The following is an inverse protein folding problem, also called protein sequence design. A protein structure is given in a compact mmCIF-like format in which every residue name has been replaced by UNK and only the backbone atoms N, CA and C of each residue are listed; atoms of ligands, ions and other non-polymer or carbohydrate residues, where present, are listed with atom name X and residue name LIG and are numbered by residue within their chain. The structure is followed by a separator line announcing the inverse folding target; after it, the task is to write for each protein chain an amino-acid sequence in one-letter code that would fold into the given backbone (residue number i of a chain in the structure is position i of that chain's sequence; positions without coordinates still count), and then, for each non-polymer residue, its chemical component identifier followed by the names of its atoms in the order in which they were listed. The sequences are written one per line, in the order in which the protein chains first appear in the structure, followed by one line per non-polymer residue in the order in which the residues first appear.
data_IF_614498971677
#
_entry.id   IF_614498971677
#
_cell.length_a   1.000
_cell.length_b   1.000
_cell.length_c   1.000
_cell.angle_alpha   90.00
_cell.angle_beta   90.00
_cell.angle_gamma   90.00
#
_symmetry.space_group_name_H-M   'P 1'
#
loop_
_entity.id
_entity.type
_entity.pdbx_description
1 polymer ?
#
# COMPACT_ATOMS: atom_id res chain seq x y z
N UNK A 1 -32.37 -7.74 1.97
CA UNK A 1 -31.85 -8.01 3.00
C UNK A 1 -30.23 -8.91 3.06
N UNK A 2 -30.67 -10.17 2.41
CA UNK A 2 -29.15 -11.03 2.64
C UNK A 2 -28.60 -10.64 1.52
N UNK A 3 -28.89 -9.74 0.27
CA UNK A 3 -28.55 -9.42 -0.90
C UNK A 3 -27.37 -8.13 -0.66
N UNK A 4 -27.90 -7.72 -0.19
CA UNK A 4 -27.02 -6.12 0.37
C UNK A 4 -25.54 -6.38 1.30
N UNK A 5 -25.49 -7.51 2.21
CA UNK A 5 -24.83 -8.10 3.30
C UNK A 5 -23.51 -8.56 2.54
N UNK A 6 -23.74 -9.66 1.32
CA UNK A 6 -22.53 -10.28 0.68
C UNK A 6 -21.74 -9.21 0.16
N UNK A 7 -21.72 -8.06 -0.78
CA UNK A 7 -21.41 -7.31 -1.44
C UNK A 7 -20.61 -6.16 -0.82
N UNK A 8 -21.38 -5.55 0.86
CA UNK A 8 -20.87 -4.91 1.19
C UNK A 8 -19.39 -5.33 2.40
N UNK A 9 -18.61 -6.03 2.41
CA UNK A 9 -17.75 -6.57 2.72
C UNK A 9 -16.66 -6.49 1.98
N UNK A 10 -16.86 -5.97 0.71
CA UNK A 10 -15.50 -6.58 -0.45
C UNK A 10 -14.75 -5.28 -0.37
N UNK A 11 -13.95 -4.41 0.52
CA UNK A 11 -13.30 -3.44 0.73
C UNK A 11 -12.46 -3.18 -0.42
N UNK A 12 -12.74 -2.68 -1.74
CA UNK A 12 -11.91 -1.79 -2.45
C UNK A 12 -11.26 -0.79 -2.21
N UNK A 13 -11.57 -0.23 -1.00
CA UNK A 13 -10.90 1.40 -0.85
C UNK A 13 -9.26 1.28 -0.66
N UNK A 14 -9.01 0.31 -0.40
CA UNK A 14 -7.43 0.49 -0.24
C UNK A 14 -7.00 0.49 -1.53
N UNK A 15 -7.16 -0.14 -2.78
CA UNK A 15 -6.85 0.24 -3.72
C UNK A 15 -7.19 1.24 -4.83
N UNK A 16 -7.63 2.17 -4.05
CA UNK A 16 -8.47 3.15 -4.85
C UNK A 16 -7.42 4.44 -5.28
N UNK A 17 -7.57 4.84 -6.17
CA UNK A 17 -6.93 6.24 -7.01
C UNK A 17 -5.49 5.65 -7.04
N UNK A 18 -4.66 4.00 -7.03
CA UNK A 18 -3.74 4.11 -7.21
C UNK A 18 -3.85 3.78 -9.33
N UNK A 19 -2.12 4.81 -9.49
CA UNK A 19 -2.35 4.88 -10.97
C UNK A 19 -0.78 4.13 -11.49
N UNK A 20 -0.64 3.91 -13.09
CA UNK A 20 0.39 3.28 -13.52
C UNK A 20 1.04 4.63 -13.88
N UNK A 21 2.32 4.06 -14.47
CA UNK A 21 3.47 5.01 -14.20
C UNK A 21 3.65 6.34 -15.19
N UNK A 22 2.38 5.78 -16.11
CA UNK A 22 2.18 6.87 -17.29
C UNK A 22 1.63 8.24 -16.53
N UNK A 23 1.13 7.97 -15.53
CA UNK A 23 0.75 9.48 -15.21
C UNK A 23 1.14 10.11 -14.37
N UNK A 24 2.40 9.96 -13.86
CA UNK A 24 3.54 10.47 -13.28
C UNK A 24 4.54 11.12 -14.37
N UNK A 25 4.36 10.98 -15.90
CA UNK A 25 5.06 11.40 -17.14
C UNK A 25 4.41 13.03 -17.27
N UNK A 26 5.41 13.51 -18.09
CA UNK A 26 5.03 14.49 -18.67
C UNK A 26 4.99 14.41 -20.21
N UNK A 27 4.12 15.34 -20.70
CA UNK A 27 3.86 15.78 -22.25
C UNK A 27 4.39 17.17 -22.39
N UNK A 28 5.13 17.33 -23.39
CA UNK A 28 5.17 18.93 -24.39
C UNK A 28 3.81 19.57 -24.58
N UNK A 29 3.52 20.35 -24.58
CA UNK A 29 2.56 21.06 -25.64
C UNK A 29 2.57 21.46 -26.83
N UNK A 30 1.99 22.05 -27.30
CA UNK A 30 2.64 22.96 -29.03
C UNK A 30 3.47 23.69 -28.90
N UNK A 31 3.34 24.95 -27.62
CA UNK A 31 4.24 25.22 -27.32
C UNK A 31 5.63 25.28 -26.60
N UNK A 32 6.10 24.22 -26.58
CA UNK A 32 7.15 23.02 -25.80
C UNK A 32 7.26 23.25 -24.41
N UNK A 33 5.60 23.66 -23.85
CA UNK A 33 6.01 23.78 -22.22
C UNK A 33 5.37 22.06 -22.23
N UNK A 34 5.93 21.45 -20.99
CA UNK A 34 6.14 21.15 -20.04
C UNK A 34 4.72 20.89 -19.42
N UNK A 35 3.81 19.78 -19.04
CA UNK A 35 2.51 19.67 -18.73
C UNK A 35 2.50 18.27 -17.93
N UNK A 36 1.97 18.14 -17.06
CA UNK A 36 2.14 16.49 -16.05
C UNK A 36 0.74 15.56 -17.30
N UNK A 37 0.86 14.74 -17.53
CA UNK A 37 0.31 14.09 -18.40
C UNK A 37 -1.38 13.60 -17.30
N UNK A 38 -1.32 13.68 -15.97
CA UNK A 38 -2.75 13.81 -15.49
C UNK A 38 -2.14 14.39 -13.98
N UNK A 39 -3.02 14.88 -13.48
CA UNK A 39 -3.11 15.29 -11.96
C UNK A 39 -2.99 14.01 -11.19
N UNK A 40 -2.21 13.34 -10.39
CA UNK A 40 -1.97 12.48 -9.49
C UNK A 40 -2.96 12.55 -8.22
N UNK A 41 -3.47 11.68 -7.46
CA UNK A 41 -3.83 12.02 -6.24
C UNK A 41 -2.67 11.70 -4.97
N UNK A 42 -1.30 11.82 -5.36
CA UNK A 42 -0.17 11.02 -4.76
C UNK A 42 1.20 11.69 -5.29
N UNK A 43 2.10 11.58 -4.42
CA UNK A 43 3.68 12.18 -4.70
C UNK A 43 4.33 10.66 -4.94
N UNK A 44 4.82 10.78 -6.03
CA UNK A 44 6.41 9.58 -6.48
C UNK A 44 7.65 9.89 -6.72
N UNK A 45 8.08 9.60 -5.50
CA UNK A 45 9.81 9.73 -5.57
C UNK A 45 10.39 10.05 -7.02
N UNK A 46 11.08 10.97 -7.48
CA UNK A 46 11.74 11.11 -8.52
C UNK A 46 13.30 11.77 -8.26
N UNK A 47 14.25 11.04 -8.71
CA UNK A 47 15.56 11.76 -8.12
C UNK A 47 16.39 11.31 -9.57
N UNK A 48 17.54 12.20 -9.84
CA UNK A 48 18.16 12.47 -11.02
C UNK A 48 19.90 11.96 -10.00
N UNK A 49 19.88 11.62 -8.76
CA UNK A 49 20.93 11.81 -7.91
C UNK A 49 21.86 10.64 -7.56
N UNK A 50 22.96 10.30 -7.79
CA UNK A 50 23.21 8.57 -7.78
C UNK A 50 23.71 8.56 -6.09
N UNK A 51 23.13 7.98 -5.00
CA UNK A 51 22.98 6.12 -6.01
C UNK A 51 20.96 6.43 -5.76
N UNK A 52 20.21 7.66 -5.39
CA UNK A 52 18.98 8.03 -5.26
C UNK A 52 17.92 7.35 -6.54
N UNK A 53 18.54 7.67 -7.54
CA UNK A 53 18.28 7.25 -9.11
C UNK A 53 17.77 5.66 -9.27
N UNK A 54 18.67 4.74 -8.41
CA UNK A 54 18.78 3.37 -8.24
C UNK A 54 17.24 3.31 -7.39
N UNK A 55 16.88 3.52 -6.75
CA UNK A 55 15.69 3.83 -5.63
C UNK A 55 14.45 4.55 -5.92
N UNK A 56 14.39 5.98 -7.10
CA UNK A 56 13.63 6.19 -7.68
C UNK A 56 13.08 5.03 -8.94
N UNK A 57 14.21 4.44 -9.76
CA UNK A 57 13.58 3.45 -10.59
C UNK A 57 12.96 2.10 -9.81
N UNK A 58 13.39 1.72 -8.77
CA UNK A 58 12.84 0.68 -8.03
C UNK A 58 11.13 0.74 -7.55
N UNK A 59 11.04 2.27 -6.75
CA UNK A 59 9.73 2.66 -6.14
C UNK A 59 8.74 2.68 -7.47
N UNK A 60 9.27 3.09 -8.89
CA UNK A 60 8.37 2.80 -9.74
C UNK A 60 7.84 1.86 -10.49
N UNK A 61 8.88 0.82 -10.12
CA UNK A 61 8.73 -0.56 -10.41
C UNK A 61 7.71 -0.91 -9.46
N UNK A 62 7.96 -0.76 -7.93
CA UNK A 62 7.18 -1.69 -7.02
C UNK A 62 5.47 -0.43 -7.07
N UNK A 63 4.91 0.50 -7.34
CA UNK A 63 4.21 1.60 -8.24
C UNK A 63 3.68 0.60 -9.06
N UNK A 64 4.21 0.54 -10.01
CA UNK A 64 3.35 -0.23 -11.37
C UNK A 64 2.95 -1.83 -11.08
N UNK A 65 3.81 -2.15 -10.37
CA UNK A 65 3.34 -3.34 -9.49
C UNK A 65 1.93 -3.50 -9.05
N UNK A 66 2.06 -2.81 -7.75
CA UNK A 66 0.81 -2.83 -7.21
C UNK A 66 -0.58 -2.18 -8.09
N UNK A 67 -0.08 -1.45 -8.89
CA UNK A 67 -1.46 -1.04 -9.99
C UNK A 67 -1.67 -2.55 -10.90
N UNK A 68 -1.12 -3.12 -11.55
CA UNK A 68 -1.28 -3.96 -11.82
C UNK A 68 -2.25 -5.22 -11.20
N UNK A 69 -1.41 -5.48 -9.83
CA UNK A 69 -2.41 -5.77 -8.85
C UNK A 69 -3.71 -5.57 -8.80
N UNK A 70 -4.03 -4.36 -8.21
CA UNK A 70 -5.28 -3.49 -8.17
C UNK A 70 -5.97 -3.82 -8.92
N UNK A 71 -6.06 -3.70 -10.79
CA UNK A 71 -6.72 -3.86 -11.97
C UNK A 71 -6.96 -5.19 -11.70
N UNK A 72 -6.52 -6.24 -12.09
CA UNK A 72 -6.45 -7.33 -11.66
C UNK A 72 -7.87 -7.98 -11.14
N UNK A 73 -6.95 -7.80 -9.39
CA UNK A 73 -8.66 -8.06 -8.26
C UNK A 73 -9.96 -7.26 -8.37
N UNK A 74 -9.87 -6.15 -9.05
CA UNK A 74 -10.50 -5.32 -9.46
C UNK A 74 -11.77 -6.15 -10.35
N UNK A 75 -10.73 -6.52 -11.49
CA UNK A 75 -11.34 -7.27 -12.54
C UNK A 75 -12.09 -8.41 -12.23
N UNK A 76 -11.11 -9.24 -11.68
CA UNK A 76 -12.00 -10.62 -10.85
C UNK A 76 -13.05 -10.51 -9.93
N UNK A 77 -13.19 -9.14 -9.15
CA UNK A 77 -14.47 -9.20 -8.08
C UNK A 77 -15.49 -8.82 -9.02
N UNK A 78 -14.85 -7.95 -10.37
CA UNK A 78 -16.14 -7.02 -10.60
C UNK A 78 -17.51 -8.08 -11.46
N UNK A 79 -15.96 -9.31 -12.28
CA UNK A 79 -16.35 -10.26 -12.91
C UNK A 79 -17.27 -11.20 -12.36
N UNK A 80 -16.82 -11.78 -10.48
CA UNK A 80 -17.56 -12.22 -9.86
C UNK A 80 -19.16 -12.06 -9.08
N UNK A 81 -18.73 -10.12 -9.18
CA UNK A 81 -20.23 -9.53 -8.91
C UNK A 81 -21.24 -9.46 -9.97
N UNK A 82 -20.78 -9.75 -11.44
CA UNK A 82 -21.51 -9.60 -12.48
C UNK A 82 -22.30 -10.98 -12.73
N UNK A 83 -21.57 -12.01 -12.49
CA UNK A 83 -21.97 -13.11 -12.46
C UNK A 83 -23.23 -14.18 -11.70
N UNK A 84 -22.67 -13.03 -10.42
CA UNK A 84 -23.99 -13.45 -9.02
C UNK A 84 -25.10 -12.26 -9.75
N UNK A 85 -25.06 -11.24 -9.92
CA UNK A 85 -26.37 -10.33 -10.47
C UNK A 85 -26.55 -10.82 -11.62
N UNK A 86 -26.43 -11.20 -12.37
CA UNK A 86 -26.42 -12.32 -13.47
C UNK A 86 -27.64 -13.33 -12.96
N UNK A 87 -27.50 -14.16 -11.98
CA UNK A 87 -28.15 -15.68 -11.94
C UNK A 87 -28.92 -15.17 -10.75
N UNK A 88 -28.82 -14.52 -10.15
CA UNK A 88 -30.11 -14.01 -9.13
C UNK A 88 -31.29 -13.33 -10.04
N UNK A 89 -30.96 -12.30 -10.82
CA UNK A 89 -31.97 -11.97 -11.65
C UNK A 89 -32.32 -12.71 -13.05
N UNK A 90 -31.97 -13.88 -13.40
CA UNK A 90 -32.37 -14.67 -14.16
C UNK A 90 -33.73 -15.05 -13.44
N UNK A 91 -35.01 -15.49 -14.12
CA UNK A 91 -35.88 -16.38 -14.14
C UNK A 91 -35.55 -18.04 -13.86
N UNK A 92 -36.26 -18.69 -12.64
CA UNK A 92 -36.25 -20.38 -12.55
C UNK A 92 -36.80 -21.24 -13.54
N UNK A 93 -37.69 -20.71 -14.78
CA UNK A 93 -37.64 -21.37 -15.50
C UNK A 93 -37.08 -20.88 -16.98
N UNK A 94 -35.97 -20.18 -16.43
CA UNK A 94 -35.29 -19.27 -17.85
C UNK A 94 -34.04 -20.08 -17.32
N UNK A 95 -33.22 -20.90 -16.60
CA UNK A 95 -32.33 -21.06 -15.57
C UNK A 95 -31.99 -22.94 -16.26
N UNK A 96 -31.01 -22.91 -17.20
CA UNK A 96 -30.58 -23.72 -17.84
C UNK A 96 -29.00 -23.85 -17.74
N UNK A 97 -28.61 -24.57 -16.48
CA UNK A 97 -27.13 -25.08 -16.39
C UNK A 97 -27.18 -26.33 -15.63
N UNK A 98 -27.62 -27.21 -16.47
CA UNK A 98 -27.47 -28.68 -16.12
C UNK A 98 -25.90 -28.94 -15.40
N UNK A 99 -25.74 -29.80 -14.67
CA UNK A 99 -26.56 -30.62 -13.71
C UNK A 99 -27.02 -29.63 -12.64
N UNK A 100 -26.51 -28.44 -12.44
CA UNK A 100 -26.69 -27.45 -11.06
C UNK A 100 -28.16 -26.68 -11.15
N UNK A 101 -29.17 -26.85 -9.75
CA UNK A 101 -29.99 -26.21 -9.68
C UNK A 101 -29.23 -24.21 -9.45
N UNK A 102 -30.60 -23.70 -9.85
CA UNK A 102 -29.87 -21.81 -9.77
C UNK A 102 -30.04 -22.22 -7.68
N UNK A 103 -29.90 -22.72 -6.85
CA UNK A 103 -29.85 -22.71 -5.55
C UNK A 103 -28.58 -23.20 -5.39
N UNK A 104 -27.92 -24.16 -6.46
CA UNK A 104 -26.42 -25.08 -6.19
C UNK A 104 -25.62 -24.07 -6.36
N UNK A 105 -25.72 -22.70 -7.62
CA UNK A 105 -24.82 -21.98 -8.37
C UNK A 105 -25.15 -20.99 -7.73
N UNK A 106 -26.07 -20.67 -7.03
CA UNK A 106 -26.06 -19.13 -5.96
C UNK A 106 -25.17 -19.52 -4.63
N UNK A 107 -25.27 -20.87 -4.23
CA UNK A 107 -24.24 -21.20 -3.31
C UNK A 107 -22.99 -20.91 -3.90
N UNK A 108 -22.22 -21.82 -4.80
CA UNK A 108 -21.17 -21.52 -5.42
C UNK A 108 -20.66 -20.02 -5.79
N UNK A 109 -21.95 -19.00 -6.07
CA UNK A 109 -21.86 -17.85 -6.24
C UNK A 109 -21.15 -17.06 -4.85
N UNK A 110 -21.67 -17.40 -3.50
CA UNK A 110 -21.74 -16.84 -2.39
C UNK A 110 -20.15 -17.45 -1.71
N UNK A 111 -19.83 -18.58 -2.06
CA UNK A 111 -18.08 -19.40 -1.46
C UNK A 111 -16.95 -18.47 -2.59
N UNK A 112 -17.59 -18.10 -3.78
CA UNK A 112 -16.78 -17.19 -4.65
C UNK A 112 -16.57 -15.51 -3.83
N UNK A 113 -17.66 -14.97 -3.21
CA UNK A 113 -17.84 -14.06 -2.62
C UNK A 113 -16.11 -13.85 -1.55
N UNK A 114 -16.81 -14.83 -0.69
CA UNK A 114 -16.12 -15.54 0.41
C UNK A 114 -14.32 -15.46 -0.15
N UNK A 115 -14.45 -16.20 -1.20
CA UNK A 115 -12.16 -15.95 -1.92
C UNK A 115 -12.17 -14.38 -2.15
N UNK A 116 -13.34 -13.48 -2.81
CA UNK A 116 -12.86 -12.10 -2.96
C UNK A 116 -12.69 -11.63 -2.18
N UNK A 117 -13.00 -11.80 -1.30
CA UNK A 117 -12.36 -11.04 0.11
C UNK A 117 -11.17 -11.81 0.92
N UNK A 118 -11.32 -12.56 0.86
CA UNK A 118 -9.77 -13.57 0.69
C UNK A 118 -8.53 -12.84 -0.07
N UNK A 119 -8.90 -12.79 -1.03
CA UNK A 119 -8.05 -12.40 -2.41
C UNK A 119 -7.45 -10.83 -1.89
N UNK A 120 -9.00 -10.26 -1.60
CA UNK A 120 -8.67 -8.25 -1.27
C UNK A 120 -7.88 -8.22 -0.04
N UNK A 121 -7.92 -8.89 1.08
CA UNK A 121 -7.17 -9.37 2.24
C UNK A 121 -5.42 -9.86 1.98
N UNK A 122 -5.48 -11.11 1.30
CA UNK A 122 -3.69 -11.30 1.36
C UNK A 122 -3.30 -10.29 0.56
N UNK A 123 -3.59 -10.08 -0.43
CA UNK A 123 -3.10 -9.27 -1.37
C UNK A 123 -2.38 -7.62 -0.91
N UNK A 124 -3.76 -7.14 -0.05
CA UNK A 124 -3.54 -5.78 0.47
C UNK A 124 -2.61 -6.19 1.91
N UNK A 125 -2.47 -7.20 2.24
CA UNK A 125 -1.19 -7.81 3.40
C UNK A 125 0.16 -7.62 3.06
N UNK A 126 0.42 -8.82 1.55
CA UNK A 126 1.24 -8.81 0.66
C UNK A 126 2.07 -7.24 0.43
N UNK A 127 1.36 -6.53 -0.25
CA UNK A 127 1.65 -4.84 -0.72
C UNK A 127 2.47 -4.65 0.44
N UNK A 128 1.67 -4.08 1.63
CA UNK A 128 2.03 -3.36 2.78
C UNK A 128 3.49 -4.02 3.14
N UNK A 129 3.19 -5.19 3.51
CA UNK A 129 4.96 -5.93 3.61
C UNK A 129 5.73 -5.61 3.02
N UNK A 130 5.36 -5.89 1.31
CA UNK A 130 6.61 -5.47 0.70
C UNK A 130 7.10 -3.83 0.29
N UNK A 131 6.55 -3.38 0.30
CA UNK A 131 6.65 -2.13 0.31
C UNK A 131 7.11 -1.29 1.77
N UNK A 132 6.48 -1.65 2.87
CA UNK A 132 7.24 -1.25 3.89
C UNK A 132 8.58 -2.04 4.18
N UNK A 133 9.22 -3.65 3.77
CA UNK A 133 9.97 -4.02 3.46
C UNK A 133 11.51 -3.40 2.54
N UNK A 134 10.38 -2.80 1.58
CA UNK A 134 11.26 -2.03 0.87
C UNK A 134 12.29 -0.73 1.49
N UNK A 135 11.22 -0.13 2.26
CA UNK A 135 11.48 0.99 2.46
C UNK A 135 12.58 0.93 3.46
N UNK A 136 12.60 -0.10 4.36
CA UNK A 136 13.44 -0.76 5.70
C UNK A 136 14.81 -0.91 4.69
N UNK A 137 14.58 -2.24 3.99
CA UNK A 137 15.98 -2.26 3.52
C UNK A 137 16.80 -0.85 2.80
N UNK A 138 15.90 -0.16 2.00
CA UNK A 138 16.51 0.96 1.10
C UNK A 138 17.28 2.17 2.20
N UNK A 139 16.44 2.34 3.51
CA UNK A 139 16.60 2.61 4.40
C UNK A 139 18.28 2.30 5.02
N UNK A 140 18.04 0.92 5.26
CA UNK A 140 19.63 0.25 5.38
C UNK A 140 20.60 0.63 4.64
N UNK A 141 20.62 0.74 3.33
CA UNK A 141 21.36 0.62 2.47
C UNK A 141 22.07 1.66 2.09
N UNK A 142 21.12 3.02 2.33
CA UNK A 142 21.34 4.48 2.18
C UNK A 142 22.34 4.17 3.21
N UNK A 143 22.12 3.85 4.83
CA UNK A 143 22.71 4.24 6.12
C UNK A 143 24.22 3.30 5.97
N UNK A 144 24.19 2.04 5.47
CA UNK A 144 25.67 1.56 5.15
C UNK A 144 26.31 1.91 4.17
N UNK A 145 26.06 2.57 3.38
CA UNK A 145 26.88 2.57 1.42
C UNK A 145 27.15 4.42 1.74
N UNK A 146 26.53 5.05 2.56
CA UNK A 146 25.95 6.43 2.32
C UNK A 146 26.58 7.38 3.54
N UNK A 147 25.65 7.11 4.15
CA UNK A 147 25.61 8.08 6.07
C UNK A 147 26.58 7.44 6.91
N UNK A 148 27.31 6.29 7.11
CA UNK A 148 28.09 5.68 8.24
C UNK A 148 29.45 6.45 8.00
N UNK A 149 29.63 6.39 6.34
CA UNK A 149 30.86 7.17 6.31
C UNK A 149 30.83 8.94 6.77
N UNK A 150 29.37 9.25 6.59
CA UNK A 150 29.20 11.22 6.55
C UNK A 150 29.31 11.13 7.95
N UNK A 151 28.50 10.83 8.45
CA UNK A 151 27.71 11.03 9.88
C UNK A 151 28.24 10.11 11.12
N UNK A 152 29.51 11.44 11.75
CA UNK A 152 30.91 11.61 12.87
C UNK A 152 29.78 10.98 13.95
N UNK A 153 28.36 11.35 14.28
CA UNK A 153 27.76 11.41 15.85
C UNK A 153 27.22 9.45 15.59
N UNK A 154 27.20 9.31 16.50
CA UNK A 154 26.38 7.81 16.82
C UNK A 154 25.54 8.01 17.70
N UNK A 155 24.24 8.19 17.16
CA UNK A 155 23.13 7.91 17.60
C UNK A 155 22.83 6.39 18.45
N UNK A 156 22.75 6.05 19.52
CA UNK A 156 22.66 5.23 20.56
C UNK A 156 21.26 5.09 20.45
N UNK A 157 20.27 4.34 19.68
CA UNK A 157 19.33 3.86 19.18
C UNK A 157 18.34 3.34 20.41
N UNK A 158 17.52 4.00 20.81
CA UNK A 158 16.70 3.18 21.91
C UNK A 158 15.61 2.21 21.44
N UNK A 159 15.20 2.51 20.07
CA UNK A 159 14.25 1.78 19.53
C UNK A 159 14.77 0.28 18.89
N UNK A 160 13.66 -0.74 19.46
CA UNK A 160 13.46 -1.92 18.78
C UNK A 160 13.07 -2.09 17.49
N UNK A 161 12.79 -1.09 16.83
CA UNK A 161 12.03 -0.86 15.35
C UNK A 161 13.08 -0.51 14.66
N UNK A 162 13.49 -1.47 13.57
CA UNK A 162 14.81 -1.61 13.11
C UNK A 162 14.42 -0.16 11.85
N UNK A 163 13.20 -0.06 10.87
CA UNK A 163 12.93 1.04 10.58
C UNK A 163 13.28 2.51 11.07
N UNK A 164 13.07 2.85 12.34
CA UNK A 164 13.25 4.01 13.31
C UNK A 164 14.62 3.90 13.37
N UNK A 165 15.32 2.59 13.78
CA UNK A 165 16.77 2.78 14.37
C UNK A 165 17.98 3.66 12.69
N UNK A 166 17.24 3.54 11.67
CA UNK A 166 17.69 3.94 10.48
C UNK A 166 17.19 5.64 9.91
N UNK A 167 16.40 5.60 10.70
CA UNK A 167 15.40 7.40 10.87
C UNK A 167 16.78 7.86 11.57
N UNK A 168 16.73 7.59 13.07
CA UNK A 168 17.50 8.01 13.85
C UNK A 168 18.77 8.29 13.33
N UNK A 169 19.44 7.60 12.58
CA UNK A 169 20.78 7.60 12.22
C UNK A 169 20.86 8.14 11.09
N UNK A 170 19.78 8.24 10.08
CA UNK A 170 20.00 9.42 8.80
C UNK A 170 20.28 10.51 9.29
N UNK A 171 19.08 10.93 10.23
CA UNK A 171 19.02 12.59 10.24
C UNK A 171 19.44 12.86 11.47
N UNK A 172 20.47 12.06 12.11
CA UNK A 172 20.97 12.44 13.25
C UNK A 172 20.14 12.91 14.70
N UNK A 173 19.20 12.66 14.57
CA UNK A 173 18.44 13.02 15.61
C UNK A 173 17.59 11.64 16.45
N UNK A 174 16.95 11.63 17.73
CA UNK A 174 16.08 10.64 18.20
C UNK A 174 14.87 11.08 17.73
N UNK A 175 14.33 9.62 17.74
CA UNK A 175 13.10 9.76 17.14
C UNK A 175 11.86 10.24 17.52
N UNK A 176 11.95 10.50 18.96
CA UNK A 176 11.43 11.88 19.56
C UNK A 176 11.41 13.34 19.35
N UNK A 177 12.38 13.38 18.60
CA UNK A 177 12.77 14.51 17.72
C UNK A 177 12.05 14.74 16.67
N UNK A 178 12.21 13.37 15.54
CA UNK A 178 12.22 13.10 14.37
C UNK A 178 10.55 13.24 14.15
N UNK A 179 9.54 12.67 15.27
CA UNK A 179 8.22 12.66 15.82
C UNK A 179 7.59 14.16 15.99
N UNK A 180 8.33 15.30 16.68
CA UNK A 180 8.15 16.54 16.52
C UNK A 180 8.50 17.23 14.89
N UNK A 181 9.31 17.21 14.32
CA UNK A 181 9.71 17.74 13.45
C UNK A 181 8.80 17.10 12.05
N UNK A 182 8.75 16.35 11.68
CA UNK A 182 7.70 15.84 10.83
C UNK A 182 7.14 14.62 11.33
N UNK A 183 5.88 15.30 11.61
CA UNK A 183 4.75 14.69 12.76
C UNK A 183 3.64 13.80 11.93
N UNK A 184 3.70 14.34 10.57
CA UNK A 184 2.47 13.83 9.78
C UNK A 184 3.30 12.49 9.18
N UNK A 185 4.16 12.43 9.00
CA UNK A 185 5.20 11.65 8.00
C UNK A 185 5.49 10.37 9.25
N UNK A 186 5.36 10.54 10.35
CA UNK A 186 5.67 9.79 11.83
C UNK A 186 4.23 8.76 11.70
N UNK A 187 3.19 9.87 11.85
CA UNK A 187 1.60 9.57 12.14
C UNK A 187 1.53 8.55 11.26
N UNK A 188 1.46 8.48 9.82
CA UNK A 188 1.59 7.31 8.73
C UNK A 188 2.79 6.47 9.32
N UNK A 189 3.31 6.41 9.43
CA UNK A 189 4.40 5.30 9.87
C UNK A 189 4.15 4.52 10.69
N UNK A 190 3.45 5.06 11.71
CA UNK A 190 3.11 4.03 13.24
C UNK A 190 1.63 3.35 12.63
N UNK A 191 0.53 3.97 11.36
CA UNK A 191 -0.82 3.60 10.74
C UNK A 191 -0.05 2.13 10.35
N UNK A 192 1.05 2.55 9.29
CA UNK A 192 1.45 1.52 8.55
C UNK A 192 1.92 -0.01 9.03
N UNK A 193 2.87 0.65 10.51
CA UNK A 193 3.38 -0.17 11.31
C UNK A 193 2.41 -0.77 11.77
N UNK A 194 1.30 -0.08 12.32
CA UNK A 194 0.24 -1.34 13.11
C UNK A 194 -0.67 -1.78 12.16
N UNK A 195 -0.40 -1.62 10.62
CA UNK A 195 -1.28 -2.68 9.37
C UNK A 195 -0.85 -3.50 9.99
N UNK A 196 0.44 -3.46 8.98
CA UNK A 196 1.89 -4.47 8.75
C UNK A 196 1.46 -5.70 10.15
N UNK A 197 1.08 -4.94 11.57
CA UNK A 197 1.40 -6.18 12.15
C UNK A 197 0.37 -6.79 12.74
N UNK A 198 -0.81 -6.11 12.69
CA UNK A 198 -2.39 -6.75 12.70
C UNK A 198 -2.34 -7.94 11.40
N UNK A 199 -1.79 -7.55 10.67
CA UNK A 199 -1.82 -8.63 9.22
C UNK A 199 -0.68 -9.61 9.22
N UNK A 200 0.34 -9.58 9.67
CA UNK A 200 1.36 -10.10 9.97
C UNK A 200 1.25 -11.38 11.37
N UNK A 201 0.17 -10.84 12.32
CA UNK A 201 -0.11 -11.85 13.37
C UNK A 201 -1.52 -12.47 13.42
N UNK A 202 -2.22 -12.10 11.85
CA UNK A 202 -3.62 -12.78 11.77
C UNK A 202 -4.43 -12.24 12.39
N UNK A 203 -4.58 -11.09 13.38
CA UNK A 203 -5.45 -10.50 14.29
C UNK A 203 -7.14 -10.14 12.94
N UNK A 204 -7.34 -10.17 11.76
CA UNK A 204 -8.10 -10.22 11.01
C UNK A 204 -9.28 -11.31 11.56
N UNK A 205 -9.65 -11.68 12.18
CA UNK A 205 -11.05 -13.10 11.94
C UNK A 205 -12.27 -12.38 11.05
N UNK A 206 -12.27 -12.82 10.10
CA UNK A 206 -13.32 -13.14 8.98
C UNK A 206 -14.47 -13.64 9.51
N UNK A 207 -15.12 -13.30 10.66
CA UNK A 207 -16.56 -14.33 11.17
C UNK A 207 -16.82 -15.38 11.62
N UNK A 208 -15.96 -15.97 12.06
CA UNK A 208 -15.59 -17.35 12.54
C UNK A 208 -16.24 -17.11 14.30
N UNK A 209 -17.56 -16.90 14.24
CA UNK A 209 -18.12 -17.10 15.81
C UNK A 209 -17.34 -17.13 16.92
N UNK A 210 -16.45 -16.59 17.85
CA UNK A 210 -16.18 -17.25 18.84
C UNK A 210 -17.07 -16.15 20.21
N UNK A 211 -17.88 -16.78 20.48
CA UNK A 211 -18.52 -15.95 21.87
C UNK A 211 -17.49 -15.73 23.01
N UNK A 212 -17.10 -14.58 22.79
CA UNK A 212 -16.41 -13.80 23.76
C UNK A 212 -15.78 -12.60 23.21
N UNK A 213 -16.06 -11.21 23.50
CA UNK A 213 -15.50 -9.85 23.36
C UNK A 213 -13.97 -10.32 22.70
N UNK A 214 -14.11 -10.26 21.17
CA UNK A 214 -12.59 -9.57 20.68
C UNK A 214 -13.11 -8.43 20.21
N UNK A 215 -12.70 -7.37 20.76
CA UNK A 215 -12.52 -5.76 20.02
C UNK A 215 -12.29 -6.06 18.21
N UNK A 216 -13.31 -6.24 17.95
CA UNK A 216 -13.31 -5.98 16.04
C UNK A 216 -12.01 -4.64 16.01
N UNK A 217 -10.79 -4.98 15.79
CA UNK A 217 -9.76 -3.97 15.16
C UNK A 217 -10.16 -3.27 13.97
N UNK A 218 -10.90 -2.13 13.85
CA UNK A 218 -11.17 -1.89 12.58
C UNK A 218 -10.32 -1.35 12.19
N UNK A 219 -9.37 -2.01 11.01
CA UNK A 219 -8.29 -1.16 10.50
C UNK A 219 -8.54 0.67 10.08
N UNK A 220 -7.65 1.43 10.87
CA UNK A 220 -7.53 2.86 10.48
C UNK A 220 -7.84 2.78 8.78
N UNK A 221 -8.51 3.89 7.85
CA UNK A 221 -8.77 4.13 6.83
C UNK A 221 -7.58 3.67 6.13
N UNK A 222 -7.00 2.85 5.50
CA UNK A 222 -5.31 3.08 4.97
C UNK A 222 -5.45 3.08 3.62
N UNK A 223 -5.29 3.71 2.49
CA UNK A 223 -4.86 3.85 1.07
C UNK A 223 -4.28 3.40 0.94
N UNK A 224 -3.60 2.75 -0.37
CA UNK A 224 -1.99 1.97 -0.73
C UNK A 224 -1.48 3.22 -1.01
N UNK A 225 -2.29 4.37 -1.69
CA UNK A 225 -1.42 5.67 -2.38
C UNK A 225 -0.94 6.20 -1.40
N UNK A 226 -1.45 6.34 -0.09
CA UNK A 226 -0.76 7.11 1.61
C UNK A 226 0.84 6.27 1.53
N UNK A 227 0.85 4.97 1.06
CA UNK A 227 2.03 4.40 1.98
C UNK A 227 3.10 4.56 0.60
N UNK A 228 2.37 4.27 -0.52
CA UNK A 228 3.82 5.06 -1.46
C UNK A 228 4.10 6.32 -1.38
N UNK A 229 2.81 7.49 -1.24
CA UNK A 229 3.27 8.74 -1.07
C UNK A 229 4.32 8.74 0.53
N UNK A 230 4.15 8.14 1.50
CA UNK A 230 5.00 7.75 2.42
C UNK A 230 5.95 7.68 2.83
N UNK A 231 6.70 6.68 1.12
CA UNK A 231 7.97 6.43 0.94
C UNK A 231 8.24 7.10 0.31
N UNK A 232 7.50 7.64 -0.49
CA UNK A 232 8.24 9.16 -1.38
C UNK A 232 8.63 9.76 -0.85
N UNK A 233 7.59 10.58 0.91
CA UNK A 233 7.98 11.72 1.15
C UNK A 233 9.74 11.25 2.05
N UNK A 234 9.70 10.06 2.78
CA UNK A 234 10.95 9.92 3.64
C UNK A 234 12.13 9.78 2.33
N UNK A 235 12.07 8.76 1.23
CA UNK A 235 13.29 9.25 0.44
C UNK A 235 13.65 10.82 0.06
N UNK A 236 12.87 11.37 -0.29
CA UNK A 236 12.68 13.31 -0.73
C UNK A 236 13.27 13.76 1.05
N UNK A 237 13.24 13.14 1.89
CA UNK A 237 14.03 13.95 2.87
C UNK A 237 15.44 13.39 3.11
N UNK A 238 15.21 11.88 2.59
CA UNK A 238 17.15 11.49 3.26
C UNK A 238 18.12 11.93 2.17
N UNK A 239 16.78 12.57 0.61
CA UNK A 239 17.78 12.73 -0.34
C UNK A 239 18.41 13.77 -0.03
N UNK A 240 17.23 14.93 0.66
CA UNK A 240 18.31 16.29 1.19
C UNK A 240 18.90 16.15 2.30
N UNK A 241 18.86 15.28 3.35
CA UNK A 241 19.46 15.07 4.16
C UNK A 241 21.42 15.16 3.56
N UNK A 242 21.39 14.12 2.34
CA UNK A 242 22.40 13.77 1.50
C UNK A 242 23.15 14.63 1.17
N UNK A 243 22.48 15.93 0.27
CA UNK A 243 22.82 16.72 -0.08
C UNK A 243 23.63 18.46 0.91
N UNK A 244 22.73 18.41 1.92
CA UNK A 244 23.02 19.08 3.18
C UNK A 244 24.17 18.75 3.66
N UNK A 245 24.67 17.56 3.32
CA UNK A 245 26.33 16.92 4.04
C UNK A 245 26.95 16.84 2.68
N UNK A 246 26.61 17.07 1.57
CA UNK A 246 27.58 17.19 0.72
C UNK A 246 28.01 18.74 0.50
N UNK A 247 27.13 19.52 0.49
CA UNK A 247 27.36 20.68 0.37
C UNK A 247 28.29 21.50 1.30
N UNK A 248 28.08 20.69 2.61
CA UNK A 248 29.00 20.79 3.71
C UNK A 248 30.82 20.63 3.39
N UNK A 249 31.20 20.00 2.61
CA UNK A 249 32.47 19.75 1.65
C UNK A 249 33.38 20.86 0.93
#
# INVERSE_FOLDING_TARGET
MWEDMVFSNINLDFFANIEDNGAFCFSFDDNHKIIPNKDTKYHLFESDIYPFIIYHDKLRSLNQYCYETAQTIRRYISEAINTYKTYIATAESEFYTEPFTKHEILIGCQEEMYLCERIVWYSSSHIVTLLYSFLERTLKKLWTDIFLEKIQTSILSKSNVKLYVYIEKIFGVPVSEFSQKYAEIYRKLEIVRKYRNQVNHGKFRIGEFNDEYEEVNELPPFQLIELIELISNILDLVELKYLTLADMK
#
